data_IF_512883423709
#
_entry.id   IF_512883423709
#
_cell.length_a   1.000
_cell.length_b   1.000
_cell.length_c   1.000
_cell.angle_alpha   90.00
_cell.angle_beta   90.00
_cell.angle_gamma   90.00
#
_symmetry.space_group_name_H-M   'P 1'
#
loop_
_entity.id
_entity.type
_entity.pdbx_description
1 polymer ?
#
# COMPACT_ATOMS: atom_id res chain seq x y z
N UNK A 1 3.03 3.62 26.85
CA UNK A 1 2.11 2.90 25.97
C UNK A 1 2.32 1.72 27.04
N UNK A 2 0.97 1.35 27.66
CA UNK A 2 1.65 -0.14 28.25
C UNK A 2 1.60 -1.36 27.81
N UNK A 3 2.35 -2.73 28.06
CA UNK A 3 2.26 -3.36 27.64
C UNK A 3 0.83 -4.33 27.46
N UNK A 4 -0.07 -4.08 28.45
CA UNK A 4 -1.73 -5.06 28.32
C UNK A 4 -1.83 -4.87 27.30
N UNK A 5 -1.84 -3.77 26.32
CA UNK A 5 -2.44 -3.41 25.28
C UNK A 5 -2.05 -3.96 24.20
N UNK A 6 -0.62 -4.19 24.24
CA UNK A 6 0.42 -5.57 22.69
C UNK A 6 -0.37 -6.29 22.90
N UNK A 7 -0.48 -7.36 24.15
CA UNK A 7 -0.88 -8.30 24.61
C UNK A 7 -2.67 -8.74 24.17
N UNK A 8 -3.34 -7.77 24.46
CA UNK A 8 -4.63 -7.85 23.89
C UNK A 8 -4.64 -7.51 22.31
N UNK A 9 -3.86 -7.00 21.74
CA UNK A 9 -4.15 -6.18 20.34
C UNK A 9 -3.43 -7.25 19.42
N UNK A 10 -2.97 -8.40 20.01
CA UNK A 10 -2.37 -9.58 18.71
C UNK A 10 -2.34 -10.95 19.86
N UNK A 11 -3.61 -11.22 19.96
CA UNK A 11 -3.48 -12.62 21.22
C UNK A 11 -2.63 -13.74 20.27
N UNK A 12 -1.58 -14.47 21.28
CA UNK A 12 -0.84 -15.57 21.01
C UNK A 12 -1.94 -16.62 20.50
N UNK A 13 -0.93 -17.04 19.04
CA UNK A 13 -2.09 -17.93 18.45
C UNK A 13 -1.81 -19.45 19.67
N UNK A 14 -3.01 -19.94 19.48
CA UNK A 14 -3.19 -21.33 20.24
C UNK A 14 -2.32 -22.12 19.67
N UNK A 15 -2.57 -23.51 20.21
CA UNK A 15 -1.57 -24.94 20.40
C UNK A 15 -2.27 -25.18 18.74
N UNK A 16 -3.23 -24.86 18.38
CA UNK A 16 -3.46 -25.92 17.12
C UNK A 16 -2.93 -25.65 15.86
N UNK A 17 -2.38 -24.15 15.89
CA UNK A 17 -1.11 -24.05 14.73
C UNK A 17 0.18 -24.40 15.13
N UNK A 18 0.35 -24.65 16.30
CA UNK A 18 1.76 -25.38 16.39
C UNK A 18 2.16 -26.13 15.25
N UNK A 19 1.08 -26.86 15.07
CA UNK A 19 1.16 -28.33 14.09
C UNK A 19 1.32 -27.52 12.36
N UNK A 20 1.02 -26.77 12.23
CA UNK A 20 1.13 -25.92 11.11
C UNK A 20 2.75 -25.46 11.04
N UNK A 21 2.89 -24.53 11.54
CA UNK A 21 4.30 -24.18 12.01
C UNK A 21 5.40 -25.36 11.54
N UNK A 22 5.15 -26.53 12.68
CA UNK A 22 6.04 -28.06 12.30
C UNK A 22 6.16 -27.93 10.84
N UNK A 23 4.75 -28.54 10.30
CA UNK A 23 4.60 -28.66 8.98
C UNK A 23 5.74 -27.28 7.85
N UNK A 24 5.09 -25.93 8.20
CA UNK A 24 6.18 -25.08 7.51
C UNK A 24 7.63 -25.06 7.65
N UNK A 25 7.54 -25.44 8.90
CA UNK A 25 9.37 -25.58 9.21
C UNK A 25 9.95 -26.76 8.41
N UNK A 26 9.35 -28.49 8.46
CA UNK A 26 9.97 -29.32 7.93
C UNK A 26 9.92 -29.33 6.23
N UNK A 27 9.17 -28.39 6.00
CA UNK A 27 9.41 -27.91 4.26
C UNK A 27 10.01 -27.24 3.65
N UNK A 28 10.82 -25.89 4.29
CA UNK A 28 11.55 -24.34 4.07
C UNK A 28 12.71 -25.38 4.45
N UNK A 29 13.44 -25.23 3.52
CA UNK A 29 15.49 -25.90 3.91
C UNK A 29 15.90 -24.80 3.97
N UNK A 30 15.58 -23.68 3.60
CA UNK A 30 16.00 -22.41 4.39
C UNK A 30 15.60 -21.84 5.62
N UNK A 31 14.83 -22.11 6.22
CA UNK A 31 14.16 -21.84 7.56
C UNK A 31 15.03 -23.16 8.59
N UNK A 32 15.68 -23.84 7.69
CA UNK A 32 16.27 -24.99 8.80
C UNK A 32 17.54 -25.14 8.59
N UNK A 33 18.00 -24.29 7.32
CA UNK A 33 19.40 -23.87 7.87
C UNK A 33 19.64 -22.65 8.83
N UNK A 34 18.40 -21.29 8.71
CA UNK A 34 18.40 -20.60 9.78
C UNK A 34 18.67 -20.97 10.88
N UNK A 35 17.78 -21.68 11.39
CA UNK A 35 17.50 -22.60 12.69
C UNK A 35 18.92 -23.00 13.12
N UNK A 36 19.73 -23.77 12.25
CA UNK A 36 20.60 -24.61 12.44
C UNK A 36 21.90 -23.55 13.10
N UNK A 37 22.26 -22.92 11.67
CA UNK A 37 22.77 -21.50 12.25
C UNK A 37 22.49 -20.86 13.19
N UNK A 38 21.36 -20.22 13.42
CA UNK A 38 21.26 -19.68 15.30
C UNK A 38 21.68 -20.59 16.60
N UNK A 39 21.73 -21.74 16.12
CA UNK A 39 21.82 -22.83 17.26
C UNK A 39 22.81 -22.70 17.54
N UNK A 40 23.72 -22.85 16.76
CA UNK A 40 25.26 -23.40 17.31
C UNK A 40 25.90 -22.05 18.06
N UNK A 41 25.29 -20.91 18.37
CA UNK A 41 25.80 -20.15 19.47
C UNK A 41 24.97 -20.06 20.38
N UNK A 42 26.31 -19.92 21.59
CA UNK A 42 25.79 -20.23 23.05
C UNK A 42 25.04 -19.18 23.70
N UNK A 43 23.96 -19.95 24.30
CA UNK A 43 23.35 -18.69 25.20
C UNK A 43 23.76 -18.03 26.28
N UNK A 44 24.21 -16.66 26.49
CA UNK A 44 24.25 -16.34 27.21
C UNK A 44 24.23 -16.08 29.13
N UNK A 45 25.04 -16.28 29.84
CA UNK A 45 24.78 -16.17 31.03
C UNK A 45 24.41 -14.64 31.80
N UNK A 46 23.41 -14.57 32.64
CA UNK A 46 23.63 -13.34 33.35
C UNK A 46 24.41 -11.95 33.81
N UNK A 47 25.51 -13.18 34.13
CA UNK A 47 27.07 -12.08 34.56
C UNK A 47 27.72 -11.89 32.77
N UNK A 48 27.60 -12.56 31.77
CA UNK A 48 27.96 -11.97 31.12
C UNK A 48 27.47 -11.22 29.93
N UNK A 49 26.04 -11.32 30.07
CA UNK A 49 24.97 -10.31 29.66
C UNK A 49 25.28 -8.78 30.73
N UNK A 50 25.51 -8.58 31.35
CA UNK A 50 26.14 -7.40 32.73
C UNK A 50 27.29 -6.69 31.30
N UNK A 51 28.34 -7.70 31.77
CA UNK A 51 29.61 -7.22 30.60
C UNK A 51 29.14 -6.91 29.83
N UNK A 52 28.67 -7.53 28.58
CA UNK A 52 28.62 -6.77 27.39
C UNK A 52 27.66 -5.82 27.57
N UNK A 53 26.77 -5.66 27.60
CA UNK A 53 26.03 -4.13 28.52
C UNK A 53 27.22 -3.14 28.86
N UNK A 54 27.80 -3.62 29.70
CA UNK A 54 29.00 -2.79 30.45
C UNK A 54 30.13 -2.11 28.97
N UNK A 55 30.45 -3.03 28.51
CA UNK A 55 31.06 -3.04 27.21
C UNK A 55 30.06 -2.24 25.89
N UNK A 56 29.29 -2.44 26.25
CA UNK A 56 28.31 -1.56 24.95
C UNK A 56 28.49 0.23 25.27
N UNK A 57 28.47 0.49 26.85
CA UNK A 57 28.36 1.60 27.07
C UNK A 57 29.59 2.58 27.50
N UNK A 58 30.64 1.72 28.03
CA UNK A 58 31.86 1.98 28.60
C UNK A 58 32.90 1.91 28.22
N UNK A 59 33.16 0.96 26.38
CA UNK A 59 33.73 0.28 26.13
C UNK A 59 34.27 1.40 24.66
N UNK A 60 35.28 1.39 24.03
CA UNK A 60 35.93 1.51 22.59
C UNK A 60 34.72 1.14 21.73
N UNK A 61 34.71 2.10 20.48
CA UNK A 61 33.80 2.22 19.60
C UNK A 61 33.65 0.82 18.79
N UNK A 62 34.84 -0.22 18.89
CA UNK A 62 35.09 -1.04 18.10
C UNK A 62 34.56 -2.76 19.25
N UNK A 63 35.49 -2.24 20.30
CA UNK A 63 34.60 -3.02 21.15
C UNK A 63 32.92 -3.03 21.28
N UNK A 64 32.37 -1.78 21.94
CA UNK A 64 31.26 -1.65 22.09
C UNK A 64 30.26 -2.62 20.62
N UNK A 65 31.18 -2.16 19.80
CA UNK A 65 30.14 -2.80 18.39
C UNK A 65 30.37 -4.67 18.40
N UNK A 66 31.49 -5.18 18.75
CA UNK A 66 31.64 -6.55 19.03
C UNK A 66 30.86 -7.01 19.88
N UNK A 67 30.13 -6.47 21.08
CA UNK A 67 29.96 -6.67 21.91
C UNK A 67 28.12 -6.76 21.72
N UNK A 68 27.59 -5.62 20.86
CA UNK A 68 26.78 -6.15 20.39
C UNK A 68 26.22 -6.98 19.43
N UNK A 69 27.38 -6.72 18.52
CA UNK A 69 26.97 -8.27 17.89
C UNK A 69 26.95 -9.84 18.44
N UNK A 70 27.46 -9.69 19.40
CA UNK A 70 27.56 -11.12 20.65
C UNK A 70 26.20 -11.04 21.23
N UNK A 71 25.89 -10.31 21.70
CA UNK A 71 24.73 -9.58 22.37
C UNK A 71 23.31 -9.98 21.31
N UNK A 72 23.52 -9.38 19.93
CA UNK A 72 22.06 -9.88 18.89
C UNK A 72 22.02 -10.89 18.57
N UNK A 73 23.32 -12.00 18.41
CA UNK A 73 23.42 -13.67 17.80
C UNK A 73 22.96 -14.42 19.24
N UNK A 74 23.77 -14.06 20.26
CA UNK A 74 22.29 -15.07 21.29
C UNK A 74 21.74 -14.95 21.56
N UNK A 75 20.79 -13.84 21.29
CA UNK A 75 19.69 -13.78 21.58
C UNK A 75 19.05 -14.03 20.32
N UNK A 76 19.00 -14.02 19.09
CA UNK A 76 18.37 -14.74 18.07
C UNK A 76 17.37 -15.35 18.17
N UNK A 77 17.50 -17.05 18.59
CA UNK A 77 16.71 -17.67 19.51
C UNK A 77 15.43 -17.34 20.05
N UNK A 78 15.56 -16.20 20.59
CA UNK A 78 14.57 -15.51 21.57
C UNK A 78 13.24 -14.83 20.68
N UNK A 79 13.66 -14.46 19.43
CA UNK A 79 13.20 -13.86 18.27
C UNK A 79 12.34 -14.40 17.43
N UNK A 80 12.76 -15.60 17.09
CA UNK A 80 12.29 -16.89 16.66
C UNK A 80 11.05 -17.32 17.73
N UNK A 81 11.17 -17.30 19.20
CA UNK A 81 10.40 -18.02 20.08
C UNK A 81 8.90 -16.99 19.74
N UNK A 82 9.23 -16.07 19.84
CA UNK A 82 8.09 -14.29 19.90
C UNK A 82 8.06 -14.66 18.21
N UNK A 83 8.05 -14.89 17.45
CA UNK A 83 7.64 -14.73 16.01
C UNK A 83 6.58 -15.75 15.82
N UNK A 84 7.02 -17.05 16.33
CA UNK A 84 6.30 -18.18 15.90
C UNK A 84 5.16 -18.40 16.54
N UNK A 85 4.28 -17.01 17.66
CA UNK A 85 3.18 -16.70 17.97
C UNK A 85 2.61 -16.02 17.17
N UNK A 86 2.74 -15.32 16.44
CA UNK A 86 2.26 -14.57 15.62
C UNK A 86 2.24 -14.92 14.13
N UNK A 87 2.91 -16.18 13.77
CA UNK A 87 2.24 -17.11 12.67
C UNK A 87 0.95 -16.76 12.14
N UNK A 88 0.84 -17.07 10.50
CA UNK A 88 -0.56 -16.80 10.21
C UNK A 88 -1.15 -15.56 9.84
N UNK A 89 -0.76 -14.56 10.41
CA UNK A 89 -1.40 -13.43 10.23
C UNK A 89 -1.18 -12.49 9.14
N UNK A 90 -1.12 -13.21 8.10
CA UNK A 90 -1.32 -12.63 6.56
C UNK A 90 0.38 -11.74 5.99
N UNK A 91 1.62 -12.02 6.70
CA UNK A 91 3.05 -12.14 6.58
C UNK A 91 3.75 -13.63 6.85
N UNK A 92 4.80 -13.62 6.01
CA UNK A 92 5.68 -14.80 5.84
C UNK A 92 6.40 -14.70 7.29
N UNK A 93 6.72 -16.04 8.11
CA UNK A 93 7.49 -16.39 9.44
C UNK A 93 8.87 -16.11 9.44
N UNK A 94 9.46 -16.18 7.93
CA UNK A 94 11.04 -15.21 8.25
C UNK A 94 10.89 -14.13 7.89
N UNK A 95 9.98 -13.56 7.40
CA UNK A 95 9.89 -12.10 7.42
C UNK A 95 9.21 -11.23 9.00
N UNK A 96 8.72 -11.86 9.77
CA UNK A 96 8.37 -11.84 11.06
C UNK A 96 9.46 -11.90 11.58
N UNK A 97 10.62 -12.86 11.44
CA UNK A 97 11.75 -12.89 11.91
C UNK A 97 12.57 -11.95 12.04
N UNK A 98 13.04 -11.74 10.82
CA UNK A 98 13.50 -10.73 10.12
C UNK A 98 13.15 -8.98 11.24
N UNK A 99 11.85 -8.55 11.26
CA UNK A 99 11.69 -7.74 11.37
C UNK A 99 11.68 -7.38 12.91
N UNK A 100 11.69 -8.73 13.75
CA UNK A 100 11.95 -8.80 15.10
C UNK A 100 13.09 -8.92 15.42
N UNK A 101 14.75 -9.00 14.16
CA UNK A 101 15.68 -9.06 14.57
C UNK A 101 15.67 -7.51 14.56
N UNK A 102 15.31 -6.86 13.69
CA UNK A 102 15.54 -5.35 13.61
C UNK A 102 14.86 -4.88 15.44
N UNK A 103 14.06 -5.38 15.42
CA UNK A 103 13.13 -4.71 17.37
C UNK A 103 14.53 -5.16 18.24
N UNK A 104 15.22 -6.82 18.24
CA UNK A 104 16.39 -7.02 19.06
C UNK A 104 17.36 -5.73 19.02
N UNK A 105 17.92 -5.44 17.48
CA UNK A 105 18.95 -4.35 17.40
C UNK A 105 18.73 -2.73 18.05
N UNK A 106 17.46 -2.69 17.92
CA UNK A 106 17.21 -1.69 18.69
C UNK A 106 16.77 -1.66 20.24
N UNK A 107 16.63 -2.55 20.56
CA UNK A 107 16.65 -2.99 21.91
C UNK A 107 18.28 -3.28 22.55
N UNK A 108 19.43 -3.98 21.78
CA UNK A 108 20.78 -3.88 22.42
C UNK A 108 21.36 -2.56 22.40
N UNK A 109 20.73 -1.63 21.60
CA UNK A 109 21.62 -0.55 21.37
C UNK A 109 20.88 0.71 22.61
N UNK A 110 19.88 0.26 23.38
CA UNK A 110 19.25 1.06 24.18
C UNK A 110 19.22 -0.06 25.43
N UNK A 111 19.85 -1.28 25.76
CA UNK A 111 20.23 -1.41 26.48
C UNK A 111 20.35 -1.20 27.88
N UNK A 112 20.20 -1.02 28.95
CA UNK A 112 20.61 -0.36 30.14
C UNK A 112 21.40 -1.56 31.74
N UNK A 113 21.93 -1.87 31.73
CA UNK A 113 22.35 -3.19 32.17
C UNK A 113 22.61 -2.68 34.17
N UNK A 114 22.79 -1.07 34.08
CA UNK A 114 22.96 -0.47 35.50
C UNK A 114 21.21 -1.01 36.35
N UNK A 115 20.25 -1.11 35.16
CA UNK A 115 18.95 -1.45 36.17
C UNK A 115 18.39 -2.50 36.57
N UNK A 116 19.50 -3.43 36.41
CA UNK A 116 19.39 -5.20 36.94
C UNK A 116 18.78 -6.42 36.39
N UNK A 117 17.71 -5.73 35.34
CA UNK A 117 16.86 -6.52 34.44
C UNK A 117 17.57 -7.21 33.44
N UNK A 118 16.69 -8.31 33.40
CA UNK A 118 17.56 -9.54 32.03
C UNK A 118 17.45 -8.79 31.14
N UNK A 119 18.16 -9.00 30.19
CA UNK A 119 18.39 -8.12 28.41
C UNK A 119 16.77 -8.92 27.83
N UNK A 120 16.70 -10.21 27.78
CA UNK A 120 15.24 -10.72 27.56
C UNK A 120 14.09 -10.21 27.66
N UNK A 121 14.03 -9.56 29.26
CA UNK A 121 12.76 -8.88 29.58
C UNK A 121 12.71 -7.63 28.47
N UNK A 122 13.29 -6.70 28.88
CA UNK A 122 13.80 -5.59 27.65
C UNK A 122 13.04 -5.45 26.36
N UNK A 123 14.35 -6.38 25.65
CA UNK A 123 14.10 -7.40 24.61
C UNK A 123 13.09 -7.50 23.98
N UNK A 124 12.11 -8.94 24.81
CA UNK A 124 10.63 -8.96 24.31
C UNK A 124 9.84 -7.74 23.88
N UNK A 125 9.58 -6.24 24.82
CA UNK A 125 9.18 -5.34 24.09
C UNK A 125 9.40 -4.47 23.26
N UNK A 126 10.53 -4.89 22.86
CA UNK A 126 10.97 -4.38 21.25
C UNK A 126 10.84 -5.25 20.13
N UNK A 127 11.05 -6.46 20.34
CA UNK A 127 10.77 -7.58 19.58
C UNK A 127 9.50 -7.53 19.16
N UNK A 128 8.37 -7.98 20.39
CA UNK A 128 7.05 -7.66 19.60
C UNK A 128 6.69 -6.60 19.17
N UNK A 129 7.22 -5.30 19.65
CA UNK A 129 6.16 -4.16 19.12
C UNK A 129 6.86 -4.41 17.66
N UNK A 130 8.13 -4.17 16.93
CA UNK A 130 8.46 -4.41 15.80
C UNK A 130 7.78 -5.40 15.03
N UNK A 131 7.21 -6.58 15.38
CA UNK A 131 6.53 -7.72 14.89
C UNK A 131 4.88 -7.13 14.66
N UNK A 132 4.55 -6.89 15.67
CA UNK A 132 2.81 -5.79 15.46
C UNK A 132 3.07 -5.39 14.37
N UNK A 133 4.00 -4.07 14.39
CA UNK A 133 4.25 -3.10 13.82
C UNK A 133 4.43 -3.65 12.29
N UNK A 134 5.40 -4.70 12.00
CA UNK A 134 5.64 -4.82 10.50
C UNK A 134 4.43 -5.46 10.07
N UNK A 135 3.64 -6.57 10.89
CA UNK A 135 1.72 -6.92 10.52
C UNK A 135 0.80 -5.82 9.82
N UNK A 136 0.83 -5.02 10.82
CA UNK A 136 -0.05 -4.17 10.57
C UNK A 136 0.19 -3.46 9.25
N UNK A 137 1.69 -3.61 8.90
CA UNK A 137 1.96 -2.57 7.92
C UNK A 137 1.65 -3.49 6.23
N UNK A 138 2.29 -4.67 6.67
CA UNK A 138 2.85 -5.87 5.64
C UNK A 138 1.34 -6.93 5.15
N UNK A 139 0.38 -6.97 5.95
CA UNK A 139 -0.95 -8.09 6.19
C UNK A 139 -1.57 -7.95 5.11
N UNK A 140 -1.95 -6.66 4.70
CA UNK A 140 -3.22 -6.71 3.51
C UNK A 140 -2.69 -5.96 2.24
N UNK A 141 -3.00 -7.00 0.92
CA UNK A 141 -2.66 -5.87 -0.37
C UNK A 141 -2.89 -4.95 -0.28
N UNK A 142 -4.13 -4.13 0.35
CA UNK A 142 -4.17 -2.73 0.25
C UNK A 142 -4.06 -2.23 1.79
N UNK A 143 -2.55 -1.58 1.90
CA UNK A 143 -2.65 -0.78 3.21
C UNK A 143 -3.14 -0.25 3.68
N UNK A 144 -4.03 -0.93 5.30
CA UNK A 144 -4.60 0.19 5.62
C UNK A 144 -3.75 0.84 7.38
N UNK A 145 -4.22 2.31 7.46
CA UNK A 145 -3.24 3.17 8.17
C UNK A 145 -3.51 2.05 9.65
N UNK A 146 -2.73 2.15 10.82
CA UNK A 146 -2.67 1.22 11.77
C UNK A 146 -3.82 1.58 12.92
N UNK A 147 -4.37 3.31 13.42
CA UNK A 147 -5.23 3.44 14.15
C UNK A 147 -6.50 3.18 12.89
N UNK A 148 -6.51 2.53 11.97
CA UNK A 148 -8.06 1.64 11.35
C UNK A 148 -8.10 0.41 11.91
N UNK A 149 -6.78 -0.35 11.59
CA UNK A 149 -6.76 -1.64 12.13
C UNK A 149 -7.53 -1.85 13.58
N UNK A 150 -6.82 -0.82 14.59
CA UNK A 150 -6.83 -0.39 15.73
C UNK A 150 -8.68 -0.84 16.22
N UNK A 151 -9.21 0.28 15.07
CA UNK A 151 -11.13 0.06 15.13
C UNK A 151 -11.71 -1.11 14.43
N UNK A 152 -11.16 -1.52 13.40
CA UNK A 152 -11.20 -2.59 13.05
C UNK A 152 -11.05 -3.73 14.38
N UNK A 153 -10.42 -4.01 15.24
CA UNK A 153 -10.35 -4.96 16.07
C UNK A 153 -11.39 -4.70 17.56
N UNK A 154 -11.20 -3.52 17.31
CA UNK A 154 -12.45 -3.39 18.66
C UNK A 154 -14.14 -3.55 17.99
N UNK A 155 -14.19 -3.35 17.16
CA UNK A 155 -15.35 -3.83 16.03
C UNK A 155 -15.55 -5.74 16.07
N UNK A 156 -14.49 -5.78 15.79
CA UNK A 156 -14.41 -7.42 15.68
C UNK A 156 -14.85 -7.87 17.16
N UNK A 157 -14.45 -7.59 18.19
CA UNK A 157 -14.12 -8.26 19.05
C UNK A 157 -15.79 -7.85 19.89
N UNK A 158 -16.27 -6.54 19.79
CA UNK A 158 -17.46 -6.30 20.49
C UNK A 158 -18.56 -7.12 19.65
N UNK A 159 -18.39 -7.19 18.16
CA UNK A 159 -19.38 -8.15 17.36
C UNK A 159 -19.12 -9.77 17.63
N UNK A 160 -17.89 -9.77 18.05
CA UNK A 160 -17.79 -11.50 18.52
C UNK A 160 -18.65 -11.81 20.34
N UNK A 161 -18.19 -10.87 21.13
CA UNK A 161 -19.18 -10.71 22.16
C UNK A 161 -20.68 -10.47 22.32
N UNK A 162 -20.58 -9.84 21.33
CA UNK A 162 -22.54 -9.65 20.92
C UNK A 162 -22.98 -11.11 20.27
N UNK A 163 -22.34 -11.11 19.24
CA UNK A 163 -23.11 -12.67 18.77
C UNK A 163 -23.33 -14.05 19.43
N UNK A 164 -22.00 -14.11 20.70
CA UNK A 164 -22.22 -14.84 21.81
C UNK A 164 -22.76 -14.92 22.63
N UNK A 165 -23.10 -13.63 22.98
CA UNK A 165 -24.54 -12.67 23.86
C UNK A 165 -26.34 -13.80 23.05
N UNK A 166 -25.98 -13.52 22.19
CA UNK A 166 -27.44 -12.98 21.46
C UNK A 166 -27.45 -14.02 20.13
N UNK A 167 -26.44 -14.62 19.87
CA UNK A 167 -26.98 -15.80 19.13
C UNK A 167 -27.26 -15.61 17.29
N UNK A 168 -27.32 -14.14 17.03
CA UNK A 168 -27.11 -13.59 15.39
C UNK A 168 -26.12 -12.72 15.74
N UNK A 169 -26.15 -11.77 14.51
CA UNK A 169 -25.36 -10.89 13.91
C UNK A 169 -25.64 -9.89 14.66
N UNK A 170 -24.80 -8.99 14.90
CA UNK A 170 -25.03 -7.44 15.80
C UNK A 170 -25.59 -6.48 14.51
N UNK A 171 -26.91 -5.55 14.98
CA UNK A 171 -26.57 -4.61 14.05
C UNK A 171 -24.92 -3.64 14.02
N UNK A 172 -25.09 -2.62 13.45
CA UNK A 172 -24.31 -0.98 13.51
C UNK A 172 -24.30 -0.44 14.40
N UNK A 173 -26.00 -0.25 14.79
CA UNK A 173 -26.45 0.23 15.98
C UNK A 173 -25.76 -0.25 17.69
N UNK A 174 -25.83 -1.62 17.46
CA UNK A 174 -25.55 -2.24 18.50
C UNK A 174 -24.14 -2.22 18.92
N UNK A 175 -23.33 -2.26 17.89
CA UNK A 175 -21.73 -2.00 17.89
C UNK A 175 -21.56 -0.57 18.15
N UNK A 176 -22.12 0.23 17.69
CA UNK A 176 -22.10 1.64 17.87
C UNK A 176 -22.23 2.11 19.74
N UNK A 177 -23.31 1.41 20.13
CA UNK A 177 -24.13 1.59 21.32
C UNK A 177 -22.79 0.86 22.46
N UNK A 178 -22.12 -0.35 21.84
CA UNK A 178 -21.49 -1.00 23.15
C UNK A 178 -20.03 -0.42 22.95
N UNK A 179 -19.52 0.24 22.09
CA UNK A 179 -18.12 0.90 21.53
C UNK A 179 -17.70 2.44 21.64
N UNK A 180 -19.06 2.99 22.36
CA UNK A 180 -19.48 4.47 22.12
C UNK A 180 -19.05 5.30 21.13
N UNK A 181 -18.83 4.85 19.99
CA UNK A 181 -18.21 5.63 18.43
C UNK A 181 -19.53 5.64 17.71
N UNK A 182 -18.79 6.62 16.57
CA UNK A 182 -20.40 7.40 15.73
C UNK A 182 -20.36 5.99 14.22
N UNK A 183 -21.63 6.00 14.42
CA UNK A 183 -22.15 4.67 13.09
C UNK A 183 -21.82 4.99 12.31
N UNK A 184 -21.01 6.40 11.77
CA UNK A 184 -20.28 6.27 10.48
C UNK A 184 -18.94 5.63 10.66
N UNK A 185 -18.41 5.87 12.15
CA UNK A 185 -16.82 4.71 11.96
C UNK A 185 -16.76 3.24 12.09
N UNK A 186 -17.75 2.77 12.34
CA UNK A 186 -18.25 1.51 12.77
C UNK A 186 -18.55 0.91 11.20
N UNK A 187 -19.30 1.80 10.39
CA UNK A 187 -19.57 1.58 8.63
C UNK A 187 -18.41 1.52 8.42
N UNK A 188 -17.57 2.19 8.41
CA UNK A 188 -15.96 2.39 7.22
C UNK A 188 -15.74 1.34 8.14
N UNK A 189 -15.35 1.18 9.34
CA UNK A 189 -14.71 -0.23 9.88
C UNK A 189 -15.19 -1.63 9.37
N UNK A 190 -16.26 -1.70 9.32
CA UNK A 190 -17.27 -2.84 8.67
C UNK A 190 -16.50 -3.31 7.27
N UNK A 191 -17.01 -1.99 6.14
CA UNK A 191 -16.85 -2.01 5.11
C UNK A 191 -15.33 -2.45 4.55
N UNK A 192 -14.40 -1.69 5.33
CA UNK A 192 -12.96 -1.93 5.40
C UNK A 192 -11.92 -3.55 5.87
N UNK A 193 -13.59 -4.36 6.38
CA UNK A 193 -13.19 -5.74 6.69
C UNK A 193 -13.43 -6.64 5.59
N UNK A 194 -14.89 -6.04 4.88
CA UNK A 194 -15.55 -7.01 3.51
C UNK A 194 -13.94 -6.58 2.63
N UNK A 195 -13.34 -5.70 2.70
CA UNK A 195 -12.92 -5.01 1.13
C UNK A 195 -11.37 -6.57 1.20
N UNK A 196 -11.51 -7.75 0.67
CA UNK A 196 -10.15 -8.33 0.45
C UNK A 196 -9.81 -9.06 -1.42
N UNK A 197 -9.01 -8.34 -1.54
CA UNK A 197 -8.43 -8.48 -3.08
C UNK A 197 -9.00 -9.92 -3.53
N UNK A 198 -9.39 -10.22 -4.75
CA UNK A 198 -9.37 -11.43 -5.18
C UNK A 198 -8.07 -11.98 -5.89
N UNK A 199 -8.04 -12.44 -6.21
CA UNK A 199 -6.71 -13.16 -7.04
C UNK A 199 -7.09 -13.43 -8.58
N UNK A 200 -6.84 -12.98 -9.51
CA UNK A 200 -6.96 -12.58 -10.82
C UNK A 200 -7.05 -14.15 -11.86
N UNK A 201 -6.08 -14.91 -11.00
CA UNK A 201 -5.47 -16.25 -11.96
C UNK A 201 -7.01 -17.30 -10.84
N UNK A 202 -8.05 -16.33 -10.05
CA UNK A 202 -9.06 -17.83 -9.00
C UNK A 202 -9.73 -17.81 -10.69
N UNK A 203 -10.16 -19.50 -10.61
CA UNK A 203 -10.47 -20.02 -11.84
C UNK A 203 -11.94 -20.19 -11.54
N UNK A 204 -12.29 -19.38 -13.10
CA UNK A 204 -14.31 -19.65 -13.03
C UNK A 204 -14.71 -20.37 -13.70
N UNK A 205 -13.72 -21.07 -14.56
CA UNK A 205 -14.42 -22.65 -15.22
C UNK A 205 -13.08 -23.08 -15.91
N UNK A 206 -13.19 -24.34 -16.68
CA UNK A 206 -11.77 -25.35 -17.43
C UNK A 206 -11.37 -23.91 -18.42
N UNK A 207 -10.40 -23.80 -17.71
CA UNK A 207 -9.31 -22.82 -18.66
C UNK A 207 -9.59 -21.17 -18.55
N UNK A 208 -10.71 -21.24 -18.23
CA UNK A 208 -10.88 -19.55 -17.51
C UNK A 208 -11.15 -19.06 -16.35
N UNK A 209 -10.19 -18.01 -16.26
CA UNK A 209 -9.37 -17.31 -15.29
C UNK A 209 -10.49 -16.16 -15.02
N UNK A 210 -10.72 -15.81 -13.74
CA UNK A 210 -11.11 -14.11 -13.61
C UNK A 210 -10.30 -12.90 -14.25
N UNK A 211 -9.30 -12.89 -14.76
CA UNK A 211 -8.94 -12.08 -15.49
C UNK A 211 -9.19 -12.12 -17.24
N UNK A 212 -9.47 -13.44 -17.52
CA UNK A 212 -10.24 -13.24 -18.51
C UNK A 212 -10.89 -12.61 -18.99
N UNK A 213 -12.10 -12.31 -17.74
CA UNK A 213 -13.41 -11.50 -17.76
C UNK A 213 -13.36 -9.92 -17.15
N UNK A 214 -11.83 -9.63 -17.85
CA UNK A 214 -11.91 -8.19 -17.11
C UNK A 214 -11.60 -7.40 -18.91
N UNK A 215 -12.76 -6.77 -18.60
CA UNK A 215 -12.20 -5.82 -20.12
C UNK A 215 -11.50 -4.57 -19.69
N UNK A 216 -10.23 -4.36 -20.81
CA UNK A 216 -9.25 -3.36 -21.17
C UNK A 216 -10.12 -2.25 -21.26
N UNK A 217 -10.27 -1.00 -20.29
CA UNK A 217 -11.18 0.35 -20.45
C UNK A 217 -10.08 1.34 -21.30
N UNK A 218 -8.81 1.22 -21.47
CA UNK A 218 -7.79 2.05 -21.84
C UNK A 218 -7.51 1.93 -23.43
N UNK A 219 -7.88 0.85 -24.00
CA UNK A 219 -8.19 1.05 -25.11
C UNK A 219 -9.20 1.08 -25.89
N UNK A 220 -9.80 2.16 -26.70
CA UNK A 220 -10.47 2.94 -27.86
C UNK A 220 -11.06 1.40 -28.43
N UNK A 221 -12.35 1.30 -28.63
CA UNK A 221 -12.58 0.32 -29.86
C UNK A 221 -12.30 0.63 -31.06
N UNK A 222 -12.09 -0.12 -32.29
CA UNK A 222 -11.90 0.42 -33.57
C UNK A 222 -12.96 1.22 -33.77
N UNK A 223 -13.89 0.84 -33.77
CA UNK A 223 -15.49 1.98 -34.24
C UNK A 223 -14.67 3.63 -34.01
N UNK A 224 -14.60 3.69 -32.80
CA UNK A 224 -14.56 4.98 -31.92
C UNK A 224 -13.04 5.40 -32.77
N UNK A 225 -11.80 4.65 -33.08
CA UNK A 225 -11.26 5.13 -33.32
C UNK A 225 -11.09 5.80 -35.06
N UNK A 226 -12.05 4.40 -35.54
CA UNK A 226 -12.15 5.06 -37.44
C UNK A 226 -13.23 6.58 -37.28
N UNK A 227 -14.50 6.42 -36.59
CA UNK A 227 -14.75 7.53 -36.34
C UNK A 227 -13.91 9.13 -35.86
N UNK A 228 -13.03 8.86 -34.73
CA UNK A 228 -12.29 9.75 -34.96
C UNK A 228 -11.07 10.21 -36.11
N UNK A 229 -10.62 9.29 -36.68
CA UNK A 229 -10.19 9.59 -37.89
C UNK A 229 -10.61 9.73 -39.15
N UNK A 230 -11.98 9.57 -39.21
CA UNK A 230 -13.12 10.48 -40.07
C UNK A 230 -13.06 11.73 -39.41
N UNK A 231 -13.51 12.20 -38.37
CA UNK A 231 -13.48 13.40 -38.15
C UNK A 231 -12.11 14.58 -38.35
N UNK A 232 -11.06 13.61 -37.67
CA UNK A 232 -10.08 14.32 -38.24
C UNK A 232 -9.22 14.87 -39.59
N UNK A 233 -9.90 13.99 -40.79
CA UNK A 233 -9.90 13.71 -41.79
C UNK A 233 -10.91 15.03 -42.47
N UNK A 234 -12.04 15.23 -42.24
CA UNK A 234 -12.81 15.88 -42.48
C UNK A 234 -13.03 17.63 -42.37
N UNK A 235 -12.26 17.64 -40.38
CA UNK A 235 -11.76 19.12 -40.63
C UNK A 235 -10.81 19.46 -41.06
N UNK A 236 -9.66 18.77 -41.27
CA UNK A 236 -8.79 19.08 -42.26
C UNK A 236 -8.73 19.60 -43.58
N UNK A 237 -10.04 18.31 -43.82
CA UNK A 237 -10.83 19.27 -45.53
C UNK A 237 -11.19 20.78 -45.51
N UNK A 238 -12.37 20.90 -44.64
CA UNK A 238 -12.66 22.04 -44.48
C UNK A 238 -11.52 23.50 -43.74
N UNK A 239 -10.46 23.14 -43.48
CA UNK A 239 -9.36 23.93 -42.95
C UNK A 239 -8.74 24.46 -43.90
N UNK A 240 -8.64 23.46 -45.20
CA UNK A 240 -8.42 23.72 -46.10
C UNK A 240 -8.97 24.55 -47.36
N UNK A 241 -10.21 25.46 -47.25
CA UNK A 241 -10.65 26.61 -47.57
C UNK A 241 -9.71 28.10 -47.00
N UNK A 242 -9.36 27.94 -45.74
CA UNK A 242 -8.69 28.98 -44.72
C UNK A 242 -7.25 29.34 -45.77
N UNK A 243 -7.05 30.42 -46.08
CA UNK A 243 -5.56 31.35 -45.99
C UNK A 243 -5.11 30.20 -45.14
N UNK A 244 -3.67 30.24 -45.63
CA UNK A 244 -2.74 29.62 -44.87
C UNK A 244 -2.37 30.46 -43.47
N UNK A 245 -2.18 31.86 -43.39
CA UNK A 245 -2.39 32.06 -42.04
C UNK A 245 -3.52 32.25 -41.50
N UNK A 246 -4.86 32.08 -41.96
CA UNK A 246 -5.56 31.86 -41.04
C UNK A 246 -5.97 30.44 -40.77
N UNK A 247 -5.49 29.20 -41.53
CA UNK A 247 -5.54 27.66 -41.02
C UNK A 247 -4.29 27.41 -40.01
N UNK A 248 -3.03 27.99 -39.99
CA UNK A 248 -1.81 28.04 -39.05
C UNK A 248 -2.66 29.10 -37.45
N UNK A 249 -3.18 29.66 -37.38
CA UNK A 249 -3.98 30.21 -36.36
C UNK A 249 -5.05 29.08 -35.90
N UNK A 250 -5.55 28.87 -36.11
CA UNK A 250 -6.62 28.04 -35.77
C UNK A 250 -6.35 26.53 -35.79
N UNK A 251 -5.44 25.46 -36.53
CA UNK A 251 -4.26 24.55 -36.18
C UNK A 251 -4.05 24.70 -34.81
N UNK A 252 -3.11 26.04 -34.67
CA UNK A 252 -2.52 25.62 -33.04
C UNK A 252 -3.52 26.16 -32.04
N UNK A 253 -4.34 27.42 -32.01
CA UNK A 253 -5.22 27.43 -31.18
C UNK A 253 -6.04 26.79 -30.61
N UNK A 254 -6.10 25.82 -31.51
CA UNK A 254 -7.14 24.10 -30.77
C UNK A 254 -6.48 23.10 -30.70
N UNK A 255 -5.41 23.26 -31.37
CA UNK A 255 -4.59 21.97 -30.92
C UNK A 255 -5.10 20.65 -32.09
N UNK A 256 -5.60 21.12 -32.79
CA UNK A 256 -6.10 20.36 -34.05
C UNK A 256 -5.21 18.84 -34.46
N UNK A 257 -3.99 19.66 -34.46
CA UNK A 257 -2.51 18.40 -35.28
C UNK A 257 -2.00 18.03 -34.19
N UNK A 258 -2.62 17.67 -32.85
CA UNK A 258 -2.33 16.67 -31.67
C UNK A 258 -1.39 17.69 -30.14
N UNK A 259 -1.13 18.69 -31.20
CA UNK A 259 -0.33 19.38 -30.25
C UNK A 259 -0.93 20.54 -29.14
N UNK A 260 -0.43 20.83 -28.05
CA UNK A 260 -1.52 21.68 -26.91
C UNK A 260 -1.80 23.05 -27.64
N UNK A 261 -3.51 23.21 -27.01
CA UNK A 261 -3.80 24.60 -27.58
C UNK A 261 -2.66 25.74 -26.78
N UNK A 262 -2.82 27.00 -28.19
CA UNK A 262 -2.21 27.99 -28.09
C UNK A 262 -3.10 29.10 -27.50
N UNK A 263 -2.34 30.16 -26.39
CA UNK A 263 -2.92 31.08 -26.11
C UNK A 263 -2.85 32.31 -27.42
N UNK A 264 -4.03 33.34 -27.33
CA UNK A 264 -3.77 34.62 -28.48
C UNK A 264 -2.16 34.75 -28.59
N UNK A 265 -1.84 35.38 -27.39
CA UNK A 265 -0.75 36.03 -27.17
C UNK A 265 0.12 35.23 -27.42
N UNK A 266 0.66 33.94 -27.35
CA UNK A 266 1.78 32.97 -27.56
C UNK A 266 1.99 32.80 -29.11
N UNK A 267 0.52 33.12 -30.03
CA UNK A 267 0.59 33.10 -31.50
C UNK A 267 0.69 34.19 -31.58
N UNK A 268 0.39 35.68 -31.21
CA UNK A 268 1.00 36.50 -31.39
C UNK A 268 2.47 36.69 -31.60
N UNK A 269 3.09 36.26 -30.34
CA UNK A 269 4.73 36.23 -30.47
C UNK A 269 5.28 35.68 -31.20
N UNK A 270 4.70 34.43 -32.06
CA UNK A 270 5.36 33.36 -32.58
C UNK A 270 5.11 33.66 -34.13
N UNK A 271 4.35 34.27 -34.71
CA UNK A 271 3.55 34.89 -35.74
C UNK A 271 3.77 36.46 -36.13
N UNK A 272 4.66 37.35 -35.29
CA UNK A 272 4.86 38.59 -34.86
C UNK A 272 3.24 39.70 -35.25
N UNK A 273 2.37 39.16 -34.82
CA UNK A 273 1.14 40.24 -34.39
C UNK A 273 0.48 40.43 -33.23
N UNK A 274 0.26 41.36 -33.34
CA UNK A 274 -0.49 42.28 -31.93
C UNK A 274 -1.53 40.92 -31.62
N UNK A 275 -1.92 40.53 -30.60
CA UNK A 275 -3.18 39.51 -29.74
C UNK A 275 -4.67 39.88 -30.19
N UNK A 276 -4.49 41.31 -30.17
CA UNK A 276 -5.75 41.99 -31.00
C UNK A 276 -6.02 41.33 -32.44
N UNK A 277 -4.74 41.46 -33.35
CA UNK A 277 -4.91 41.08 -34.51
C UNK A 277 -5.16 39.17 -34.93
N UNK A 278 -4.27 38.46 -34.01
CA UNK A 278 -4.27 37.32 -33.96
C UNK A 278 -6.17 37.11 -33.96
N UNK A 279 -6.98 37.72 -32.30
CA UNK A 279 -8.33 37.78 -32.44
C UNK A 279 -9.52 38.06 -33.43
N UNK A 280 -8.76 38.73 -34.11
CA UNK A 280 -9.18 39.27 -35.71
C UNK A 280 -9.29 38.45 -36.75
N UNK A 281 -8.59 37.84 -36.69
CA UNK A 281 -8.00 37.08 -37.57
C UNK A 281 -8.81 35.24 -37.29
N UNK A 282 -8.55 35.14 -36.00
CA UNK A 282 -9.64 33.90 -35.91
C UNK A 282 -10.79 34.11 -35.63
N UNK A 283 -11.31 35.30 -35.51
CA UNK A 283 -12.73 36.13 -35.22
C UNK A 283 -13.42 35.75 -37.01
N UNK A 284 -12.50 36.50 -38.09
CA UNK A 284 -12.96 36.61 -39.81
C UNK A 284 -12.57 34.76 -39.40
N UNK A 285 -11.94 33.79 -39.80
CA UNK A 285 -11.55 32.35 -40.08
C UNK A 285 -13.00 31.48 -39.36
N UNK A 286 -13.35 31.35 -37.94
CA UNK A 286 -14.53 31.19 -37.39
C UNK A 286 -15.81 31.81 -38.45
N UNK A 287 -15.62 32.73 -38.56
CA UNK A 287 -16.85 33.25 -39.29
C UNK A 287 -17.05 32.24 -40.93
N UNK A 288 -15.94 32.33 -41.38
CA UNK A 288 -15.94 31.75 -43.24
C UNK A 288 -16.06 30.47 -42.92
N UNK A 289 -15.79 29.84 -41.53
CA UNK A 289 -16.21 27.90 -41.76
C UNK A 289 -17.20 28.13 -40.99
N UNK A 290 -18.30 29.02 -40.68
CA UNK A 290 -19.46 29.00 -40.30
C UNK A 290 -20.56 29.25 -41.40
N UNK A 291 -20.02 29.56 -43.34
CA UNK A 291 -20.50 29.82 -43.73
C UNK A 291 -20.27 28.83 -44.55
N UNK A 292 -19.13 27.69 -44.96
CA UNK A 292 -19.19 26.84 -45.75
C UNK A 292 -19.61 25.73 -45.71
N UNK A 293 -20.40 24.80 -47.00
CA UNK A 293 -21.37 24.01 -47.06
C UNK A 293 -21.27 22.88 -46.64
N UNK A 294 -19.67 22.30 -45.99
CA UNK A 294 -19.22 21.25 -45.41
C UNK A 294 -19.68 21.37 -43.85
N UNK A 295 -19.78 22.04 -43.39
CA UNK A 295 -20.02 22.04 -41.93
C UNK A 295 -21.47 21.23 -41.38
N UNK A 296 -22.22 21.22 -41.98
CA UNK A 296 -23.39 20.08 -42.32
C UNK A 296 -23.06 18.75 -42.26
N UNK A 297 -21.82 18.43 -42.38
CA UNK A 297 -21.34 17.17 -42.30
C UNK A 297 -20.47 16.76 -40.92
N UNK A 298 -20.48 18.13 -39.82
CA UNK A 298 -19.41 18.34 -38.55
C UNK A 298 -21.04 18.10 -37.97
N UNK A 299 -22.10 18.48 -38.18
CA UNK A 299 -22.96 18.26 -37.10
C UNK A 299 -23.32 17.09 -36.63
N UNK A 300 -23.21 16.40 -37.91
CA UNK A 300 -23.49 14.82 -37.14
C UNK A 300 -22.93 14.34 -36.53
N UNK A 301 -21.83 15.14 -36.48
CA UNK A 301 -20.55 14.17 -35.08
C UNK A 301 -20.81 14.91 -33.85
N UNK A 302 -22.04 15.88 -33.65
CA UNK A 302 -22.65 16.59 -32.33
C UNK A 302 -23.96 15.89 -31.58
N UNK A 303 -24.28 14.84 -32.63
CA UNK A 303 -25.60 14.52 -31.92
C UNK A 303 -24.82 12.98 -31.66
#
# INVERSE_FOLDING_TARGET
MNIQYLDEYYPETEQDEVSTFNNIVFKDDILQMYLKDIGKTKLLKRKEEQNLGKQIIEGNHKEALTAKKKLIQSNLRLVVSIAKKYTGQGVLFMDLVQEGSLGLIKAANRFDYSKGFKFSTYATWWIRQTIVRAIANNSKVIRIPVHMIDKIRLVKKAMFEINYSTGREPTVEEISNKLKMPEKQVQIALNTIKIEPMSLDTPIAENLSLEDYISDDNYTSPEINAQSSLLKFQINNVLKELNPKERKIITHRFGIDGNKPKTLEELGREMGFSKERIRQIEGNALRKLRTTKHINHLKDYLS
#
